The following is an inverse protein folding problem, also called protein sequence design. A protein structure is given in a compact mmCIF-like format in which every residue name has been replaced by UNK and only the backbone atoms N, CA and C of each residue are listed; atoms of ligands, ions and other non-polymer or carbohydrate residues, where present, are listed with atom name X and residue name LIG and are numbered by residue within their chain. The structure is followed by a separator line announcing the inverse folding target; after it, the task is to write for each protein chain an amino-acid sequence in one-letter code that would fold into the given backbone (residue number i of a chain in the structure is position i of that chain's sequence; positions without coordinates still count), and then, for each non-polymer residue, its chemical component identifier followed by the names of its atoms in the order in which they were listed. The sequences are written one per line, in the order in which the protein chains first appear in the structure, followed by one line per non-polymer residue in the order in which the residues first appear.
data_IF_014945878855
#
_entry.id   IF_014945878855
#
_cell.length_a   1.000
_cell.length_b   1.000
_cell.length_c   1.000
_cell.angle_alpha   90.00
_cell.angle_beta   90.00
_cell.angle_gamma   90.00
#
_symmetry.space_group_name_H-M   'P 1'
#
loop_
_entity.id
_entity.type
_entity.pdbx_description
1 polymer ?
#
# COMPACT_ATOMS: atom_id res chain seq x y z
N UNK A 1 -3.65 -0.02 25.87
CA UNK A 1 -3.06 0.29 24.90
C UNK A 1 -2.21 -0.36 24.34
N UNK A 2 -3.05 -1.02 23.47
CA UNK A 2 -1.97 -2.09 22.08
C UNK A 2 -2.43 -1.60 21.04
N UNK A 3 -2.16 -0.77 19.92
CA UNK A 3 -2.69 -0.34 18.65
C UNK A 3 -2.09 0.82 18.31
N UNK A 4 -0.99 1.15 18.82
CA UNK A 4 -0.40 2.55 18.47
C UNK A 4 0.69 2.21 16.97
N UNK A 5 1.13 1.52 17.24
CA UNK A 5 2.44 1.76 16.25
C UNK A 5 1.96 2.21 14.97
N UNK A 6 1.21 1.31 14.24
CA UNK A 6 0.43 1.24 12.78
C UNK A 6 -0.06 2.22 12.53
N UNK A 7 -0.93 2.67 13.76
CA UNK A 7 -2.20 3.74 13.21
C UNK A 7 -1.04 5.22 12.99
N UNK A 8 -0.34 5.56 14.18
CA UNK A 8 0.48 6.74 14.53
C UNK A 8 1.40 6.56 13.37
N UNK A 9 1.98 5.67 12.64
CA UNK A 9 2.58 5.65 11.38
C UNK A 9 1.44 6.15 9.94
N UNK A 10 0.16 5.62 10.08
CA UNK A 10 -0.99 5.84 9.07
C UNK A 10 -1.00 7.64 9.53
N UNK A 11 -1.23 7.83 10.65
CA UNK A 11 -1.28 9.04 10.84
C UNK A 11 -0.59 10.57 10.48
N UNK A 12 0.69 9.88 10.94
CA UNK A 12 1.49 10.86 10.61
C UNK A 12 1.82 11.24 9.21
N UNK A 13 1.43 9.78 8.06
CA UNK A 13 2.12 10.19 6.47
C UNK A 13 0.58 10.96 6.18
N UNK A 14 -0.52 10.71 6.44
CA UNK A 14 -1.80 11.29 6.36
C UNK A 14 -1.54 12.86 6.46
N UNK A 15 -1.00 13.38 7.74
CA UNK A 15 -1.09 14.59 8.50
C UNK A 15 -0.10 15.34 7.17
N UNK A 16 0.78 14.97 6.44
CA UNK A 16 1.85 15.53 5.87
C UNK A 16 1.27 15.72 4.13
N UNK A 17 0.66 14.87 3.91
CA UNK A 17 0.63 14.84 2.15
C UNK A 17 -0.73 14.46 1.80
N UNK A 18 -1.53 15.16 2.54
CA UNK A 18 -3.01 15.75 1.54
C UNK A 18 -3.81 14.43 1.43
N UNK A 19 -3.38 12.70 1.97
CA UNK A 19 -4.47 12.29 0.89
C UNK A 19 -4.35 11.70 -0.13
N UNK A 20 -3.14 11.90 -1.05
CA UNK A 20 -3.09 11.77 -2.44
C UNK A 20 -4.01 12.10 -3.53
N UNK A 21 -4.03 11.47 -4.83
CA UNK A 21 -4.36 12.66 -5.98
C UNK A 21 -5.77 11.46 -6.83
N UNK A 22 -6.52 12.09 -7.17
CA UNK A 22 -7.72 11.18 -7.79
C UNK A 22 -7.05 10.92 -9.34
N UNK A 23 -6.38 11.35 -9.93
CA UNK A 23 -5.52 10.97 -10.72
C UNK A 23 -4.77 9.83 -10.98
N UNK A 24 -3.79 9.60 -9.70
CA UNK A 24 -2.93 8.24 -9.42
C UNK A 24 -3.82 6.92 -8.94
N UNK A 25 -3.08 6.77 -9.56
CA UNK A 25 -4.26 4.46 -10.04
C UNK A 25 -3.10 3.69 -8.86
N UNK A 26 -3.62 3.25 -7.98
CA UNK A 26 -3.20 2.08 -7.60
C UNK A 26 -3.77 0.75 -7.48
N UNK A 27 -3.65 0.13 -8.03
CA UNK A 27 -3.90 -1.34 -8.65
C UNK A 27 -3.55 -2.56 -7.29
N UNK A 28 -4.51 -2.97 -6.70
CA UNK A 28 -4.72 -4.13 -5.72
C UNK A 28 -4.52 -5.12 -6.49
N UNK A 29 -3.74 -6.06 -6.71
CA UNK A 29 -3.31 -7.61 -6.75
C UNK A 29 -3.41 -8.39 -5.88
N UNK A 30 -4.22 -8.94 -5.47
CA UNK A 30 -5.08 -9.30 -3.94
C UNK A 30 -5.99 -10.31 -4.22
N UNK A 31 -7.21 -10.68 -3.13
CA UNK A 31 -8.28 -10.96 -3.45
C UNK A 31 -9.24 -10.12 -3.71
N UNK A 32 -10.46 -10.25 -3.97
CA UNK A 32 -12.01 -9.95 -4.31
C UNK A 32 -11.54 -8.99 -2.84
N UNK A 33 -12.28 -7.84 -2.89
CA UNK A 33 -12.84 -6.67 -2.45
C UNK A 33 -14.16 -6.32 -2.00
N UNK A 34 -14.77 -6.64 -0.14
CA UNK A 34 -16.47 -6.10 0.00
C UNK A 34 -16.10 -4.59 0.12
N UNK A 35 -16.52 -4.06 -0.89
CA UNK A 35 -16.72 -2.57 -1.09
C UNK A 35 -18.50 -1.96 -0.28
N UNK A 36 -18.42 -2.89 -0.02
CA UNK A 36 -19.56 -2.20 1.03
C UNK A 36 -19.09 -2.11 2.47
N UNK A 37 -18.62 -2.58 2.67
CA UNK A 37 -17.72 -2.22 3.66
C UNK A 37 -17.47 -0.33 4.35
N UNK A 38 -18.45 0.48 4.93
CA UNK A 38 -18.40 1.64 5.37
C UNK A 38 -16.78 2.56 5.40
N UNK A 39 -15.82 1.86 5.68
CA UNK A 39 -14.57 2.68 5.43
C UNK A 39 -14.28 3.16 3.56
N UNK A 40 -15.17 2.46 2.96
CA UNK A 40 -14.97 2.27 1.32
C UNK A 40 -15.98 3.62 0.92
N UNK A 41 -16.89 4.46 1.35
CA UNK A 41 -17.88 5.39 1.34
C UNK A 41 -17.13 6.48 0.57
N UNK A 42 -17.49 6.47 -0.20
CA UNK A 42 -16.82 7.50 -1.21
C UNK A 42 -15.34 7.38 -1.76
N UNK A 43 -14.82 6.16 -1.28
CA UNK A 43 -13.46 5.94 -2.19
C UNK A 43 -13.29 5.22 -3.94
N UNK A 44 -12.51 5.78 -4.78
CA UNK A 44 -13.06 5.42 -6.64
C UNK A 44 -12.44 4.57 -6.52
N UNK A 45 -12.89 3.61 -5.98
CA UNK A 45 -12.60 1.98 -6.11
C UNK A 45 -12.89 1.29 -7.64
N UNK A 46 -12.56 0.77 -8.63
CA UNK A 46 -12.66 0.61 -9.96
C UNK A 46 -12.40 -0.97 -9.59
N UNK A 47 -13.83 -2.22 -10.05
CA UNK A 47 -13.33 -3.80 -9.71
C UNK A 47 -12.60 -3.65 -11.21
N UNK A 48 -11.92 -4.66 -11.60
CA UNK A 48 -11.31 -5.46 -12.99
C UNK A 48 -11.90 -6.58 -13.00
N UNK A 49 -12.08 -7.02 -14.37
CA UNK A 49 -12.82 -8.35 -14.46
C UNK A 49 -11.65 -9.02 -14.99
N UNK A 50 -11.28 -9.57 -13.72
CA UNK A 50 -9.58 -10.60 -14.07
C UNK A 50 -10.49 -11.86 -13.62
N UNK A 51 -9.91 -13.34 -14.19
CA UNK A 51 -10.36 -14.65 -13.76
C UNK A 51 -10.56 -14.99 -12.32
N UNK A 52 -10.34 -14.47 -11.30
CA UNK A 52 -10.41 -14.11 -9.85
C UNK A 52 -11.55 -13.18 -9.96
N UNK A 53 -11.91 -12.61 -10.34
CA UNK A 53 -12.84 -11.34 -9.95
C UNK A 53 -14.46 -12.19 -9.85
N UNK A 54 -14.97 -13.04 -10.40
CA UNK A 54 -16.22 -13.55 -10.88
C UNK A 54 -16.40 -14.62 -9.15
N UNK A 55 -15.31 -15.10 -8.44
CA UNK A 55 -14.98 -15.58 -7.57
C UNK A 55 -15.24 -14.67 -5.53
N UNK A 56 -15.87 -13.67 -6.22
CA UNK A 56 -16.23 -12.80 -5.08
C UNK A 56 -17.04 -13.63 -3.49
N UNK A 57 -16.60 -13.86 -2.57
CA UNK A 57 -17.16 -14.38 -1.21
C UNK A 57 -17.40 -14.12 -0.25
N UNK A 58 -17.22 -14.95 1.23
CA UNK A 58 -16.91 -14.75 2.31
C UNK A 58 -15.88 -14.97 2.47
N UNK A 59 -14.67 -15.39 2.08
CA UNK A 59 -13.41 -16.42 2.45
C UNK A 59 -12.52 -15.68 2.73
N UNK A 60 -11.21 -16.26 2.78
CA UNK A 60 -10.29 -15.78 3.11
C UNK A 60 -9.43 -14.83 2.14
N UNK A 61 -9.85 -15.01 0.92
CA UNK A 61 -8.80 -14.22 0.09
C UNK A 61 -10.04 -13.17 -0.01
N UNK A 62 -10.99 -12.86 -0.24
CA UNK A 62 -11.69 -11.61 -0.44
C UNK A 62 -11.27 -11.37 1.47
N UNK A 63 -11.68 -11.97 2.15
CA UNK A 63 -11.13 -11.09 3.65
C UNK A 63 -9.50 -10.35 3.66
N UNK A 64 -8.55 -10.55 3.06
CA UNK A 64 -7.44 -10.35 2.86
C UNK A 64 -7.39 -9.22 1.80
N UNK A 65 -8.17 -9.39 0.84
CA UNK A 65 -8.51 -7.97 -0.41
C UNK A 65 -9.04 -7.28 0.40
N UNK A 66 -10.26 -6.94 1.01
CA UNK A 66 -11.10 -6.25 1.71
C UNK A 66 -10.06 -5.49 2.72
N UNK A 67 -9.06 -6.23 3.71
CA UNK A 67 -8.08 -5.83 4.75
C UNK A 67 -7.42 -4.80 3.53
N UNK A 68 -6.19 -5.32 2.97
CA UNK A 68 -5.83 -4.24 2.22
C UNK A 68 -5.86 -3.16 1.24
N UNK A 69 -6.86 -3.01 0.80
CA UNK A 69 -7.95 -2.27 0.36
C UNK A 69 -8.16 -1.40 0.90
N UNK A 70 -8.65 -1.45 2.22
CA UNK A 70 -8.66 -0.22 3.67
C UNK A 70 -7.37 0.37 3.90
N UNK A 71 -6.14 -0.38 4.02
CA UNK A 71 -5.17 0.00 4.41
C UNK A 71 -4.82 1.57 3.30
N UNK A 72 -5.01 0.99 2.00
CA UNK A 72 -4.81 1.77 1.08
C UNK A 72 -5.93 3.25 0.68
N UNK A 73 -7.03 2.82 0.92
CA UNK A 73 -7.97 4.01 0.45
C UNK A 73 -9.46 3.75 1.29
N UNK A 74 -8.64 3.72 2.57
CA UNK A 74 -10.24 3.78 3.74
C UNK A 74 -10.23 5.30 3.61
N UNK A 75 -11.51 5.69 3.61
CA UNK A 75 -11.76 7.16 3.74
C UNK A 75 -11.66 7.81 5.20
N UNK A 76 -11.58 9.22 5.41
CA UNK A 76 -11.26 10.21 6.51
C UNK A 76 -12.44 9.32 7.19
N UNK A 77 -12.21 9.97 8.36
CA UNK A 77 -13.44 9.54 9.47
C UNK A 77 -14.37 8.36 9.21
N UNK A 78 -14.01 7.45 8.79
CA UNK A 78 -14.48 6.38 9.18
C UNK A 78 -13.78 5.50 10.07
N UNK A 79 -13.85 4.52 10.22
CA UNK A 79 -13.52 3.20 10.80
C UNK A 79 -12.14 2.88 10.95
N UNK A 80 -11.88 2.42 9.47
CA UNK A 80 -10.45 2.27 9.06
C UNK A 80 -9.80 3.67 7.90
N UNK A 81 -8.98 4.46 8.63
CA UNK A 81 -8.70 5.93 7.28
C UNK A 81 -6.99 4.99 6.88
N UNK A 82 -7.30 5.08 5.55
CA UNK A 82 -6.01 4.43 4.36
C UNK A 82 -5.39 5.82 4.38
N UNK A 83 -4.11 4.96 3.80
CA UNK A 83 -2.75 6.19 3.55
C UNK A 83 -2.97 7.20 2.01
N UNK A 84 -3.74 6.66 1.23
CA UNK A 84 -3.98 7.13 0.28
C UNK A 84 -5.72 7.23 -0.43
N UNK A 85 -6.60 7.89 0.47
CA UNK A 85 -7.59 8.03 0.27
C UNK A 85 -8.54 8.56 -0.56
N UNK A 86 -7.60 9.49 -1.53
CA UNK A 86 -7.90 10.41 -2.36
C UNK A 86 -7.79 9.47 -4.30
N UNK A 87 -6.62 8.59 -3.92
CA UNK A 87 -6.26 8.01 -5.01
C UNK A 87 -7.04 6.98 -5.71
N UNK A 88 -7.12 6.95 -6.79
CA UNK A 88 -8.38 5.50 -7.71
C UNK A 88 -7.27 5.08 -7.46
N UNK A 89 -8.56 3.50 -6.90
CA UNK A 89 -8.25 2.38 -6.79
C UNK A 89 -8.43 1.50 -7.45
N UNK A 90 -7.65 0.49 -8.33
CA UNK A 90 -8.08 -0.77 -9.52
C UNK A 90 -7.92 -1.54 -8.52
N UNK A 91 -9.06 -2.17 -8.56
CA UNK A 91 -9.09 -4.03 -7.55
C UNK A 91 -9.27 -4.57 -8.91
N UNK A 92 -7.46 -5.94 -8.55
CA UNK A 92 -7.97 -6.56 -9.80
C UNK A 92 -7.46 -8.06 -8.93
N UNK A 93 -8.57 -9.19 -8.85
CA UNK A 93 -8.04 -10.21 -7.79
C UNK A 93 -7.27 -11.01 -8.60
N UNK A 94 -6.38 -12.09 -7.84
CA UNK A 94 -5.62 -12.85 -8.44
C UNK A 94 -5.49 -13.64 -7.25
N UNK A 95 -6.24 -14.09 -5.79
CA UNK A 95 -6.44 -14.83 -5.46
C UNK A 95 -7.72 -15.23 -5.09
N UNK A 96 -8.17 -16.61 -5.00
CA UNK A 96 -9.85 -16.86 -5.03
C UNK A 96 -9.90 -17.78 -3.68
N UNK A 97 -11.39 -17.40 -3.15
CA UNK A 97 -11.79 -18.01 -1.96
C UNK A 97 -12.16 -19.92 -2.26
N UNK A 98 -12.24 -20.04 -3.18
CA UNK A 98 -12.83 -21.22 -4.30
C UNK A 98 -11.10 -21.95 -4.18
N UNK A 99 -10.34 -21.46 -3.85
CA UNK A 99 -8.93 -22.46 -4.81
C UNK A 99 -7.47 -21.37 -4.00
N UNK A 100 -6.81 -22.38 -3.41
CA UNK A 100 -5.84 -21.81 -3.09
C UNK A 100 -4.31 -21.49 -4.29
N UNK A 101 -4.02 -20.48 -4.66
CA UNK A 101 -2.70 -19.97 -5.38
C UNK A 101 -3.26 -19.51 -6.37
N UNK A 102 -2.33 -18.44 -7.26
CA UNK A 102 -2.73 -17.86 -8.32
C UNK A 102 -1.26 -18.53 -9.22
N UNK A 103 -1.69 -18.56 -10.46
CA UNK A 103 -1.13 -19.15 -11.76
C UNK A 103 -0.32 -17.86 -12.31
N UNK A 104 1.08 -18.08 -13.02
CA UNK A 104 1.33 -16.93 -13.49
C UNK A 104 0.48 -16.44 -15.05
N UNK A 105 -0.34 -17.06 -15.57
CA UNK A 105 -1.24 -17.06 -16.40
C UNK A 105 -2.13 -15.27 -15.80
N UNK A 106 -2.70 -15.88 -14.76
CA UNK A 106 -3.64 -15.07 -13.89
C UNK A 106 -3.22 -13.71 -13.28
N UNK A 107 -1.85 -13.52 -12.83
CA UNK A 107 -0.78 -12.80 -12.28
C UNK A 107 -0.52 -11.78 -13.77
N UNK A 108 -0.06 -12.34 -14.72
CA UNK A 108 0.07 -11.49 -16.15
C UNK A 108 -1.11 -10.75 -16.40
N UNK A 109 -2.45 -11.86 -17.03
CA UNK A 109 -3.55 -10.58 -17.03
C UNK A 109 -3.60 -9.60 -15.68
N UNK A 110 -3.72 -9.99 -14.59
CA UNK A 110 -4.25 -9.06 -13.91
C UNK A 110 -3.31 -7.93 -14.01
N UNK A 111 -2.33 -7.97 -14.06
CA UNK A 111 -1.18 -6.97 -14.30
C UNK A 111 -1.34 -6.01 -16.06
N UNK A 112 -1.79 -7.01 -17.24
CA UNK A 112 -2.23 -6.33 -18.08
C UNK A 112 -3.38 -5.16 -18.10
N UNK A 113 -4.35 -5.86 -17.42
CA UNK A 113 -5.80 -5.19 -17.16
C UNK A 113 -5.70 -4.32 -16.10
N UNK A 114 -4.68 -4.14 -15.27
CA UNK A 114 -4.03 -3.05 -14.56
C UNK A 114 -3.92 -1.50 -15.42
N UNK A 115 -2.66 -1.77 -16.40
CA UNK A 115 -1.78 -1.11 -17.21
C UNK A 115 -2.59 -0.55 -18.31
N UNK A 116 -3.89 -1.42 -18.73
CA UNK A 116 -4.92 -1.00 -19.65
C UNK A 116 -5.63 -0.04 -18.97
N UNK A 117 -5.96 0.01 -17.45
CA UNK A 117 -7.20 1.02 -16.62
C UNK A 117 -5.90 2.08 -15.94
N UNK A 118 -4.92 2.26 -16.47
CA UNK A 118 -3.80 3.33 -16.23
C UNK A 118 -3.27 3.66 -14.98
N UNK A 119 -3.14 1.92 -14.81
CA UNK A 119 -2.42 2.05 -13.29
C UNK A 119 -0.98 2.75 -13.12
N UNK A 120 -0.79 3.43 -12.27
CA UNK A 120 0.65 4.66 -11.65
C UNK A 120 1.62 2.84 -10.55
N UNK A 121 0.63 2.43 -9.87
CA UNK A 121 1.58 1.74 -8.66
C UNK A 121 0.54 0.38 -9.48
N UNK A 122 1.76 -0.68 -8.65
CA UNK A 122 0.77 -2.38 -8.66
C UNK A 122 1.41 -2.56 -7.44
N UNK A 123 0.17 -3.04 -6.55
CA UNK A 123 0.66 -3.51 -5.38
C UNK A 123 -0.19 -5.29 -5.42
N UNK A 124 1.34 -6.08 -5.03
CA UNK A 124 1.28 -7.57 -5.16
C UNK A 124 1.31 -7.76 -3.97
N UNK A 125 0.63 -8.71 -3.44
CA UNK A 125 0.66 -9.43 -2.32
C UNK A 125 1.02 -10.82 -2.58
N UNK A 126 1.69 -11.19 -1.35
CA UNK A 126 2.21 -12.34 -1.21
C UNK A 126 1.31 -13.93 -1.11
N UNK A 127 1.34 -14.76 -1.66
CA UNK A 127 0.46 -15.82 -1.59
C UNK A 127 0.67 -17.33 -2.30
N UNK A 128 0.00 -18.00 -2.18
CA UNK A 128 0.47 -19.82 -2.87
C UNK A 128 0.61 -19.04 -4.52
N UNK A 129 1.94 -18.74 -5.33
CA UNK A 129 2.33 -18.78 -6.35
C UNK A 129 2.87 -20.72 -7.32
N UNK A 130 2.71 -20.33 -8.64
CA UNK A 130 2.86 -21.62 -8.73
C UNK A 130 4.64 -21.36 -9.19
N UNK A 131 4.68 -22.80 -8.65
CA UNK A 131 6.16 -22.95 -8.15
C UNK A 131 6.92 -22.74 -9.50
N UNK A 132 6.94 -22.82 -10.44
CA UNK A 132 7.58 -22.66 -11.40
C UNK A 132 8.73 -21.54 -11.21
N UNK A 133 9.97 -22.65 -11.39
CA UNK A 133 11.20 -21.37 -11.40
C UNK A 133 11.46 -20.14 -12.41
N UNK A 134 10.84 -20.40 -13.48
CA UNK A 134 11.00 -19.65 -14.64
C UNK A 134 9.75 -18.89 -15.01
N UNK A 135 10.10 -17.54 -15.33
CA UNK A 135 8.94 -16.73 -15.50
C UNK A 135 8.18 -17.26 -17.00
N UNK A 136 7.12 -17.01 -17.41
CA UNK A 136 6.24 -17.84 -18.64
C UNK A 136 6.46 -16.64 -19.26
N UNK A 137 6.12 -16.57 -20.71
CA UNK A 137 6.28 -15.29 -21.75
C UNK A 137 5.12 -14.46 -21.43
N UNK A 138 3.95 -14.59 -21.44
CA UNK A 138 3.15 -13.86 -20.84
C UNK A 138 3.72 -12.81 -19.48
N UNK A 139 4.32 -13.72 -18.48
CA UNK A 139 4.67 -12.29 -17.17
C UNK A 139 5.36 -11.82 -17.92
N UNK A 140 6.55 -12.06 -18.50
CA UNK A 140 8.22 -11.59 -19.25
C UNK A 140 7.13 -10.19 -20.03
N UNK A 141 6.12 -10.41 -20.84
CA UNK A 141 5.62 -9.64 -21.69
C UNK A 141 4.82 -8.88 -20.96
N UNK A 142 4.27 -9.04 -19.76
CA UNK A 142 3.58 -8.28 -19.15
C UNK A 142 4.24 -6.97 -17.95
N UNK A 143 5.90 -7.73 -17.36
CA UNK A 143 6.98 -6.54 -17.19
C UNK A 143 7.22 -5.95 -17.70
N UNK A 144 7.32 -6.22 -18.99
CA UNK A 144 8.10 -5.59 -19.74
C UNK A 144 7.04 -4.08 -20.24
N UNK A 145 5.88 -4.68 -20.55
CA UNK A 145 5.19 -3.42 -20.48
C UNK A 145 5.12 -2.54 -19.02
N UNK A 146 4.81 -2.60 -17.66
CA UNK A 146 5.07 -2.11 -16.76
C UNK A 146 6.22 -1.21 -16.70
N UNK A 147 7.74 -2.02 -17.37
CA UNK A 147 8.87 -1.51 -17.60
C UNK A 147 8.41 -0.06 -18.47
N UNK A 148 8.12 -0.37 -19.25
CA UNK A 148 8.08 0.76 -20.29
C UNK A 148 6.95 2.18 -20.14
N UNK A 149 6.14 1.53 -19.13
CA UNK A 149 4.99 2.07 -18.97
C UNK A 149 5.42 3.18 -17.52
N UNK A 150 6.96 2.89 -17.01
CA UNK A 150 7.08 3.17 -15.91
C UNK A 150 6.79 3.09 -14.58
N UNK A 151 6.06 2.22 -14.59
CA UNK A 151 4.82 1.62 -13.37
C UNK A 151 5.86 1.16 -12.22
N UNK A 152 5.50 1.60 -10.95
CA UNK A 152 6.06 1.06 -9.82
C UNK A 152 5.65 -0.02 -9.49
N UNK A 153 6.14 -1.35 -9.02
CA UNK A 153 5.80 -2.62 -8.51
C UNK A 153 6.09 -2.32 -7.12
N UNK A 154 5.08 -2.38 -6.28
CA UNK A 154 5.30 -2.91 -4.63
C UNK A 154 4.86 -4.10 -4.33
N UNK A 155 6.00 -4.94 -3.80
CA UNK A 155 5.60 -6.36 -3.70
C UNK A 155 5.65 -7.02 -2.20
N UNK A 156 5.31 -7.67 -1.54
CA UNK A 156 5.59 -8.47 -0.49
C UNK A 156 6.65 -8.99 -0.59
N UNK A 157 7.45 -8.72 0.10
CA UNK A 157 9.13 -9.62 0.27
C UNK A 157 8.64 -10.86 1.28
N UNK A 158 7.50 -11.22 1.57
CA UNK A 158 7.56 -12.60 2.10
C UNK A 158 8.19 -13.61 1.73
N UNK A 159 8.41 -14.53 1.82
CA UNK A 159 9.30 -15.58 1.00
C UNK A 159 8.16 -16.78 0.19
N UNK A 160 6.56 -16.65 0.32
CA UNK A 160 5.68 -17.32 -0.71
C UNK A 160 5.24 -16.10 -1.68
N UNK A 161 6.03 -14.79 -1.60
CA UNK A 161 5.67 -14.07 -2.69
C UNK A 161 6.38 -14.11 -3.98
N UNK A 162 5.67 -13.20 -5.04
CA UNK A 162 6.50 -13.51 -6.69
C UNK A 162 7.23 -12.29 -6.45
N UNK A 163 7.75 -11.59 -5.66
CA UNK A 163 9.11 -11.05 -5.95
C UNK A 163 9.87 -11.56 -6.69
N UNK A 164 10.54 -12.47 -6.03
CA UNK A 164 11.52 -13.38 -7.16
C UNK A 164 11.13 -13.89 -8.60
N UNK A 165 10.27 -13.99 -8.34
CA UNK A 165 9.48 -14.67 -9.90
C UNK A 165 9.79 -13.52 -11.16
N UNK A 166 8.98 -11.86 -10.59
CA UNK A 166 9.24 -10.88 -11.03
C UNK A 166 10.35 -10.76 -11.50
N UNK A 167 11.57 -10.25 -10.71
CA UNK A 167 12.57 -9.91 -10.87
C UNK A 167 13.17 -10.99 -12.32
N UNK A 168 12.97 -11.82 -12.15
CA UNK A 168 13.69 -13.07 -13.29
C UNK A 168 12.68 -12.90 -14.54
N UNK A 169 11.69 -12.41 -14.38
CA UNK A 169 11.07 -11.88 -15.47
C UNK A 169 11.78 -10.36 -16.32
N UNK A 170 12.26 -9.69 -15.93
CA UNK A 170 12.91 -8.22 -15.63
C UNK A 170 12.51 -7.16 -15.24
N UNK A 171 11.59 -7.19 -14.31
CA UNK A 171 11.26 -6.04 -13.52
C UNK A 171 12.45 -5.27 -12.99
N UNK A 172 12.09 -3.75 -13.60
CA UNK A 172 13.18 -2.72 -13.29
C UNK A 172 12.76 -2.01 -11.85
N UNK A 173 11.42 -1.47 -11.78
CA UNK A 173 10.70 -1.12 -10.91
C UNK A 173 10.05 -1.31 -9.69
N UNK A 174 10.83 -2.96 -9.12
CA UNK A 174 10.48 -3.71 -8.39
C UNK A 174 11.14 -2.86 -7.01
N UNK A 175 10.30 -2.36 -6.35
CA UNK A 175 10.20 -2.74 -4.62
C UNK A 175 9.38 -3.63 -3.71
N UNK A 176 10.37 -4.45 -3.32
CA UNK A 176 9.89 -5.55 -2.02
C UNK A 176 9.73 -4.69 -0.94
N UNK A 177 8.72 -4.86 -0.12
CA UNK A 177 8.89 -5.02 0.84
C UNK A 177 8.14 -5.53 2.33
N UNK A 178 9.21 -5.89 3.28
CA UNK A 178 9.31 -6.45 4.56
C UNK A 178 8.87 -5.62 5.64
N UNK A 179 8.19 -6.56 7.01
CA UNK A 179 7.07 -6.17 7.62
C UNK A 179 8.15 -6.43 9.05
N UNK A 180 8.10 -5.35 9.82
CA UNK A 180 8.95 -5.90 11.19
C UNK A 180 8.07 -5.25 12.23
N UNK A 181 8.29 -5.81 13.16
CA UNK A 181 7.72 -5.27 14.89
C UNK A 181 8.26 -4.69 15.45
N UNK A 182 7.55 -4.09 16.89
CA UNK A 182 8.17 -2.34 17.37
C UNK A 182 9.69 -2.73 17.72
N UNK A 183 10.60 -3.98 17.37
CA UNK A 183 11.65 -4.11 18.02
C UNK A 183 12.38 -3.96 16.92
N UNK A 184 12.31 -3.74 15.60
CA UNK A 184 12.72 -4.23 14.78
C UNK A 184 13.03 -5.40 13.96
N UNK A 185 12.58 -6.04 14.77
CA UNK A 185 12.57 -7.48 14.44
C UNK A 185 11.27 -8.26 13.08
N UNK A 186 12.08 -8.97 11.70
CA UNK A 186 11.31 -9.00 10.89
C UNK A 186 9.97 -10.54 11.29
N UNK A 187 9.08 -9.66 10.66
CA UNK A 187 7.91 -10.75 10.98
C UNK A 187 7.49 -11.68 9.38
N UNK A 188 7.27 -12.98 9.71
CA UNK A 188 7.41 -13.90 9.09
C UNK A 188 8.48 -14.38 8.34
N UNK A 189 9.87 -14.10 8.48
CA UNK A 189 10.84 -14.12 7.31
C UNK A 189 10.67 -13.55 5.84
N UNK A 190 11.78 -13.56 5.18
CA UNK A 190 11.85 -12.55 3.79
C UNK A 190 12.41 -13.40 2.83
N UNK A 191 12.11 -13.29 1.52
CA UNK A 191 13.06 -13.63 0.36
C UNK A 191 14.42 -13.19 0.59
N UNK A 192 15.29 -13.94 1.17
CA UNK A 192 16.75 -13.58 0.91
C UNK A 192 17.43 -12.68 -0.72
N UNK A 193 17.19 -13.21 -1.35
CA UNK A 193 17.17 -12.68 -2.63
C UNK A 193 16.29 -11.09 -2.74
N UNK A 194 15.31 -10.23 -1.93
CA UNK A 194 14.92 -9.08 -2.24
C UNK A 194 15.30 -8.14 -1.36
N UNK A 195 16.25 -8.81 -0.17
CA UNK A 195 16.73 -7.88 0.65
C UNK A 195 17.67 -6.81 0.86
N UNK A 196 18.55 -7.26 -0.90
CA UNK A 196 19.42 -5.89 -1.33
C UNK A 196 18.41 -5.33 -1.76
N UNK A 197 17.23 -5.29 -2.25
CA UNK A 197 16.88 -4.38 -3.00
C UNK A 197 15.52 -4.03 -2.54
N UNK A 198 14.99 -4.52 -1.25
CA UNK A 198 13.81 -4.05 -0.83
C UNK A 198 14.39 -2.83 0.49
N UNK A 199 13.09 -3.27 0.98
CA UNK A 199 12.57 -2.20 2.62
C UNK A 199 11.91 -2.68 3.68
N UNK A 200 12.29 -2.49 4.70
CA UNK A 200 11.38 -3.08 5.65
C UNK A 200 10.58 -1.92 6.38
N UNK A 201 9.77 -2.03 6.86
CA UNK A 201 8.56 -0.80 7.44
C UNK A 201 7.39 -1.77 8.62
N UNK A 202 7.00 -1.20 9.61
CA UNK A 202 6.22 -1.62 10.56
C UNK A 202 5.13 -1.90 10.11
N UNK A 203 5.03 -3.67 10.08
CA UNK A 203 3.54 -4.05 10.00
C UNK A 203 2.80 -4.87 10.77
N UNK A 204 3.27 -5.14 12.46
CA UNK A 204 2.40 -5.04 13.51
C UNK A 204 1.28 -4.97 13.79
N UNK A 205 -0.09 -5.29 13.65
CA UNK A 205 -0.85 -4.85 14.45
C UNK A 205 -1.80 -3.61 13.82
N UNK A 206 -2.01 -3.79 12.17
CA UNK A 206 -2.51 -3.17 11.43
C UNK A 206 -3.84 -3.01 11.30
N UNK A 207 -4.50 -2.12 11.46
CA UNK A 207 -6.11 -2.26 12.01
C UNK A 207 -6.90 -1.95 10.39
N UNK A 208 -7.61 -2.92 10.09
CA UNK A 208 -8.23 -2.72 8.57
C UNK A 208 -9.32 -3.32 8.40
N UNK A 209 -10.50 -3.05 7.60
CA UNK A 209 -11.49 -3.54 7.59
C UNK A 209 -11.56 -5.08 7.27
N UNK A 210 -12.74 -5.65 7.75
CA UNK A 210 -13.07 -7.13 8.01
C UNK A 210 -14.42 -7.06 7.10
N UNK A 211 -14.38 -8.60 6.91
CA UNK A 211 -16.09 -8.61 6.30
C UNK A 211 -16.90 -8.29 7.59
N UNK A 212 -18.49 -8.49 6.83
CA UNK A 212 -19.40 -8.46 7.33
C UNK A 212 -19.20 -6.65 8.36
N UNK A 213 -18.63 -6.10 7.59
CA UNK A 213 -18.77 -4.23 8.51
C UNK A 213 -17.96 -4.38 9.53
N UNK A 214 -16.98 -5.06 10.19
CA UNK A 214 -16.41 -5.23 11.10
C UNK A 214 -14.73 -5.04 11.07
N UNK A 215 -14.13 -4.29 11.59
CA UNK A 215 -12.49 -4.60 11.88
C UNK A 215 -11.79 -5.70 12.12
N UNK A 216 -10.46 -5.62 11.96
CA UNK A 216 -9.75 -6.54 11.94
C UNK A 216 -8.21 -6.21 12.47
N UNK A 217 -7.40 -7.00 13.29
CA UNK A 217 -6.18 -6.48 13.61
C UNK A 217 -5.00 -7.51 12.40
N UNK A 218 -4.10 -6.58 11.21
CA UNK A 218 -3.44 -8.05 10.84
C UNK A 218 -2.08 -8.18 10.95
N UNK A 219 -0.82 -8.39 10.57
CA UNK A 219 0.60 -8.42 10.49
C UNK A 219 0.96 -9.03 9.28
N UNK A 220 2.26 -8.81 8.95
CA UNK A 220 3.06 -8.84 7.85
C UNK A 220 3.16 -7.88 6.49
N UNK A 221 3.86 -9.10 5.68
CA UNK A 221 4.67 -8.17 4.48
C UNK A 221 3.43 -7.95 3.86
N UNK A 222 2.33 -8.32 3.44
CA UNK A 222 1.35 -8.12 2.59
C UNK A 222 0.74 -6.96 2.52
N UNK A 223 0.46 -6.34 4.09
CA UNK A 223 -0.24 -5.21 4.74
C UNK A 223 1.25 -4.03 4.72
N UNK A 224 1.96 -4.44 5.07
CA UNK A 224 3.30 -3.55 4.71
C UNK A 224 3.45 -3.16 2.91
N UNK A 225 3.19 -3.80 2.78
CA UNK A 225 3.30 -3.66 1.10
C UNK A 225 2.07 -2.65 0.76
N UNK A 226 1.25 -2.70 1.42
CA UNK A 226 -0.02 -2.07 1.21
C UNK A 226 0.20 -0.51 1.65
N UNK A 227 0.67 -0.56 2.89
CA UNK A 227 1.21 1.21 3.45
C UNK A 227 2.33 1.46 2.63
N UNK A 228 2.56 0.85 1.96
CA UNK A 228 3.72 1.28 0.79
C UNK A 228 3.86 1.91 -0.09
N UNK A 229 2.67 1.05 -0.65
CA UNK A 229 2.16 1.64 -2.32
C UNK A 229 1.29 3.03 -1.69
N UNK A 230 0.18 2.82 -0.78
CA UNK A 230 -0.46 3.83 -0.67
C UNK A 230 0.72 5.70 -0.66
N UNK A 231 1.91 4.88 0.11
CA UNK A 231 2.68 6.03 0.26
C UNK A 231 3.50 6.64 -0.90
N UNK A 232 3.76 5.45 -1.97
CA UNK A 232 3.95 5.97 -3.44
C UNK A 232 2.84 6.56 -4.03
N UNK A 233 1.33 6.48 -4.20
CA UNK A 233 0.50 7.42 -4.59
C UNK A 233 0.44 8.95 -3.77
N UNK A 234 0.32 8.64 -2.27
CA UNK A 234 1.02 10.00 -1.66
C UNK A 234 2.31 10.97 -2.59
N UNK A 235 3.30 10.17 -2.92
CA UNK A 235 4.55 10.97 -3.44
C UNK A 235 4.01 11.62 -4.68
N UNK A 236 3.63 10.67 -5.83
CA UNK A 236 3.14 11.47 -6.74
C UNK A 236 2.16 12.81 -6.93
N UNK A 237 1.35 11.84 -5.95
CA UNK A 237 0.05 13.09 -5.34
C UNK A 237 0.98 14.85 -5.07
N UNK A 238 1.58 14.22 -4.16
CA UNK A 238 2.67 15.29 -3.49
C UNK A 238 3.66 16.23 -5.11
N UNK A 239 4.07 15.29 -5.98
CA UNK A 239 4.97 15.91 -7.17
C UNK A 239 3.85 16.36 -8.16
N UNK A 240 2.49 16.29 -8.52
CA UNK A 240 0.93 16.59 -9.24
C UNK A 240 0.94 18.55 -8.55
N UNK A 241 1.03 18.62 -6.91
CA UNK A 241 0.52 19.11 -6.23
C UNK A 241 1.45 20.67 -6.41
N UNK A 242 3.01 20.16 -6.55
CA UNK A 242 4.20 20.67 -7.02
C UNK A 242 4.34 21.13 -8.87
N UNK A 243 3.75 20.73 -9.44
CA UNK A 243 3.38 21.42 -10.85
C UNK A 243 4.40 20.26 -11.48
N UNK A 244 4.70 19.56 -10.99
CA UNK A 244 5.64 18.20 -11.53
C UNK A 244 4.99 16.87 -12.24
N UNK A 245 5.02 16.63 -13.20
CA UNK A 245 5.12 15.26 -13.82
C UNK A 245 5.02 14.22 -12.86
N UNK A 246 3.93 13.27 -12.52
CA UNK A 246 4.49 12.09 -11.60
C UNK A 246 5.29 11.05 -11.80
N UNK A 247 6.25 10.67 -11.27
CA UNK A 247 7.34 9.72 -11.90
C UNK A 247 7.05 8.37 -10.73
N UNK A 248 6.60 7.32 -11.05
CA UNK A 248 6.35 6.22 -10.24
C UNK A 248 7.72 5.43 -10.32
N UNK A 249 8.74 5.30 -11.05
CA UNK A 249 9.98 4.97 -10.85
C UNK A 249 10.84 5.57 -9.68
N UNK A 250 11.12 7.16 -9.87
CA UNK A 250 11.53 8.67 -9.16
C UNK A 250 11.19 7.94 -7.73
N UNK A 251 9.75 7.66 -7.67
CA UNK A 251 8.77 7.75 -6.33
C UNK A 251 9.80 6.09 -5.85
N UNK A 252 9.78 5.43 -6.34
CA UNK A 252 10.22 4.19 -5.55
C UNK A 252 11.82 4.14 -5.49
N UNK A 253 12.25 5.00 -6.34
CA UNK A 253 13.93 5.18 -6.20
C UNK A 253 13.96 5.77 -5.04
N UNK A 254 12.93 7.25 -4.68
CA UNK A 254 13.01 8.21 -3.69
C UNK A 254 12.97 7.46 -2.06
N UNK A 255 11.78 6.56 -2.32
CA UNK A 255 11.83 5.52 -0.98
C UNK A 255 12.71 4.59 -0.62
N UNK A 256 13.16 4.01 -1.70
CA UNK A 256 14.96 3.02 -1.17
C UNK A 256 15.69 3.40 -0.68
N UNK A 257 16.28 4.84 -1.68
CA UNK A 257 17.07 5.71 -0.76
C UNK A 257 17.40 6.55 -0.19
N UNK A 258 16.12 6.90 0.43
CA UNK A 258 15.90 7.45 1.43
C UNK A 258 15.45 6.91 3.21
N UNK A 259 15.67 5.21 2.79
CA UNK A 259 15.28 4.23 3.75
C UNK A 259 16.96 4.50 5.06
N UNK A 260 16.33 4.50 5.98
CA UNK A 260 17.84 4.78 6.75
C UNK A 260 17.85 3.49 7.57
N UNK A 261 19.67 3.21 7.38
CA UNK A 261 20.17 1.91 7.07
C UNK A 261 19.79 1.39 9.04
N UNK A 262 19.79 0.13 9.15
CA UNK A 262 19.35 -0.53 10.64
C UNK A 262 21.38 -0.61 11.24
N UNK A 263 21.11 0.33 12.29
CA UNK A 263 22.63 0.22 13.61
C UNK A 263 22.18 -1.13 13.80
N UNK A 264 23.82 -1.43 13.33
CA UNK A 264 24.36 -2.98 13.64
C UNK A 264 24.39 -3.11 14.78
N UNK A 265 23.46 -3.96 15.27
CA UNK A 265 23.62 -4.28 16.23
C UNK A 265 23.78 -6.06 16.27
N UNK A 266 24.91 -6.49 16.71
CA UNK A 266 25.50 -8.27 16.27
C UNK A 266 25.69 -8.03 14.54
N UNK A 267 26.64 -8.99 14.44
CA UNK A 267 27.35 -9.07 13.56
C UNK A 267 27.04 -10.14 12.12
N UNK A 268 25.76 -11.18 12.92
CA UNK A 268 25.15 -12.19 12.62
C UNK A 268 23.86 -12.26 11.51
N UNK A 269 23.25 -11.20 11.95
CA UNK A 269 21.63 -10.40 11.73
C UNK A 269 21.91 -9.98 10.92
N UNK A 270 22.91 -9.33 10.30
CA UNK A 270 23.48 -8.28 9.12
C UNK A 270 23.25 -8.89 7.85
N UNK A 271 23.60 -9.79 7.55
CA UNK A 271 23.66 -10.67 6.57
C UNK A 271 22.56 -11.02 5.80
N UNK A 272 21.19 -10.58 6.55
CA UNK A 272 19.82 -10.75 5.87
C UNK A 272 19.05 -9.81 6.13
N UNK A 273 19.71 -8.68 6.26
CA UNK A 273 18.46 -7.36 6.60
C UNK A 273 18.14 -6.87 4.81
N UNK A 274 16.90 -6.16 5.37
CA UNK A 274 16.54 -5.30 4.19
C UNK A 274 17.44 -3.98 4.16
N UNK A 275 17.35 -3.54 3.14
CA UNK A 275 17.88 -1.60 3.33
C UNK A 275 18.54 -0.83 4.17
N UNK A 276 17.03 -1.00 4.69
CA UNK A 276 17.13 -0.01 6.05
C UNK A 276 15.22 0.05 6.18
N UNK A 277 14.62 0.86 6.93
CA UNK A 277 13.56 1.06 7.73
C UNK A 277 12.83 2.55 6.39
N UNK A 278 11.83 2.59 6.15
CA UNK A 278 11.37 3.54 5.07
C UNK A 278 11.39 5.12 5.98
N UNK A 279 11.90 6.03 5.41
CA UNK A 279 11.98 7.38 6.17
C UNK A 279 11.06 8.17 4.65
N UNK A 280 9.42 8.47 5.44
CA UNK A 280 8.46 8.81 4.02
C UNK A 280 8.97 10.61 3.89
N UNK A 281 9.48 11.24 5.12
CA UNK A 281 9.77 12.96 4.45
C UNK A 281 10.90 12.66 3.94
N UNK A 282 12.00 12.31 3.89
CA UNK A 282 13.24 12.17 3.34
C UNK A 282 12.94 11.69 1.89
N UNK A 283 12.17 10.65 1.41
CA UNK A 283 11.55 10.23 0.29
C UNK A 283 11.04 11.50 -0.30
N UNK A 284 10.15 12.14 0.21
CA UNK A 284 9.59 13.53 0.01
C UNK A 284 10.29 14.51 -0.75
N UNK A 285 11.13 15.32 0.33
CA UNK A 285 11.71 16.07 0.05
C UNK A 285 12.90 15.62 -1.22
N UNK A 286 13.33 14.40 -1.08
CA UNK A 286 14.14 14.29 -2.49
C UNK A 286 13.49 14.06 -4.03
N UNK A 287 12.27 13.52 -3.73
CA UNK A 287 11.30 13.77 -4.80
C UNK A 287 10.96 14.90 -5.22
N UNK A 288 9.92 15.71 -4.58
CA UNK A 288 9.78 17.01 -4.69
C UNK A 288 10.89 18.52 -4.98
N UNK A 289 12.24 18.00 -3.81
CA UNK A 289 12.99 19.03 -3.83
C UNK A 289 12.82 20.27 -2.75
N UNK A 290 11.61 19.73 -1.88
CA UNK A 290 10.91 21.08 -0.94
C UNK A 290 11.44 19.94 0.25
N UNK A 291 12.39 20.76 1.32
CA UNK A 291 12.43 20.52 2.65
C UNK A 291 11.21 21.34 3.37
N UNK A 292 10.30 19.98 3.86
CA UNK A 292 9.31 20.69 4.40
C UNK A 292 9.85 21.14 5.94
N UNK A 293 9.91 22.24 5.39
CA UNK A 293 9.76 23.23 7.42
C UNK A 293 8.65 22.46 8.19
N UNK A 294 8.93 22.10 8.78
CA UNK A 294 7.87 21.38 9.91
C UNK A 294 6.88 22.55 10.73
N UNK A 295 6.84 23.47 10.61
CA UNK A 295 6.09 24.44 10.80
C UNK A 295 5.27 25.32 10.02
N UNK A 296 4.62 24.96 9.07
CA UNK A 296 3.64 25.03 7.75
C UNK A 296 2.25 24.56 8.18
N UNK A 297 1.47 24.98 8.52
CA UNK A 297 0.26 24.63 8.65
C UNK A 297 -0.69 24.26 7.39
N UNK A 298 -0.66 22.34 7.43
CA UNK A 298 -1.36 21.38 6.43
C UNK A 298 -2.23 22.68 5.88
N UNK A 299 -2.94 22.40 4.68
CA UNK A 299 -4.36 22.30 4.40
C UNK A 299 -5.38 21.73 5.40
N UNK A 300 -4.87 20.63 5.49
CA UNK A 300 -6.11 19.59 6.55
C UNK A 300 -5.77 19.94 7.86
N UNK A 301 -5.01 20.72 8.55
CA UNK A 301 -5.02 21.82 9.73
C UNK A 301 -6.15 22.81 9.65
N UNK A 302 -6.97 23.03 8.24
CA UNK A 302 -8.17 23.67 8.15
C UNK A 302 -9.35 22.94 8.19
N UNK A 303 -9.31 21.61 7.50
CA UNK A 303 -10.23 21.03 7.61
C UNK A 303 -10.85 20.15 9.25
N UNK A 304 -9.72 20.00 10.05
CA UNK A 304 -10.17 19.77 11.04
C UNK A 304 -10.76 20.59 11.78
N UNK A 305 -10.05 21.98 11.89
CA UNK A 305 -10.95 23.08 12.31
C UNK A 305 -12.01 23.46 11.82
N UNK A 306 -12.35 23.59 11.01
CA UNK A 306 -13.82 23.55 10.38
C UNK A 306 -14.76 22.51 10.73
N UNK A 307 -15.04 21.66 11.32
CA UNK A 307 -15.42 20.51 11.71
C UNK A 307 -15.54 20.20 13.20
N UNK A 308 -14.38 20.60 14.26
CA UNK A 308 -14.76 20.90 15.66
C UNK A 308 -15.22 22.26 15.51
N UNK A 309 -15.11 23.42 15.37
CA UNK A 309 -16.26 24.22 15.13
C UNK A 309 -17.66 24.15 14.81
N UNK A 310 -17.88 23.14 14.29
CA UNK A 310 -19.53 22.94 13.67
C UNK A 310 -19.95 22.07 14.79
N UNK A 311 -19.30 21.05 15.45
CA UNK A 311 -19.53 20.36 16.83
C UNK A 311 -19.86 21.13 18.40
N UNK A 312 -19.03 21.94 18.28
CA UNK A 312 -19.37 23.33 19.25
C UNK A 312 -20.64 24.05 19.44
N UNK A 313 -21.02 24.25 18.09
CA UNK A 313 -22.02 25.12 17.80
C UNK A 313 -23.89 24.22 18.22
N UNK A 314 -23.18 23.10 17.90
CA UNK A 314 -24.75 22.02 18.12
C UNK A 314 -25.00 21.70 19.58
N UNK A 315 -23.60 21.73 20.85
CA UNK A 315 -24.16 21.56 21.86
C UNK A 315 -24.68 22.81 23.10
N UNK A 316 -24.41 24.46 22.11
CA UNK A 316 -25.10 25.29 22.84
C UNK A 316 -26.64 25.22 22.88
N UNK A 317 -27.37 24.59 22.65
CA UNK A 317 -28.98 24.88 22.03
C UNK A 317 -29.94 23.65 22.86
N UNK A 318 -29.32 23.31 24.04
CA UNK A 318 -30.34 22.40 24.30
C UNK A 318 -30.38 23.06 25.96
N UNK A 319 -30.78 24.20 26.43
CA UNK A 319 -31.33 24.58 28.01
C UNK A 319 -32.77 23.95 28.14
N UNK A 320 -33.24 22.86 29.38
CA UNK A 320 -34.25 22.94 29.44
C UNK A 320 -34.88 24.19 30.24
N UNK A 321 -35.66 24.59 29.74
CA UNK A 321 -36.81 25.86 30.84
C UNK A 321 -37.69 25.13 32.17
N UNK A 322 -37.53 25.37 33.23
CA UNK A 322 -38.07 25.11 34.70
C UNK A 322 -39.85 25.32 34.05
#
# INVERSE_FOLDING_TARGET
MVGVVGAEFQQEILFAFGGGDAEISIAVLDGPVDRTHDCFRGARLVPLDTAAAAQCSDGPATAQGTHIASLIFGQPCSSVEGVAPLCRGLIAPIFRDDRAGCSQADLAEAIELSLDHGADILHISGGLFERRRQPSEKLIAAVARCNLRNVLIVVSGARDGCGGLLRRAGATRLLPVGAIDRRGRLIGGGDARLHEIGIAVPGAALVGAALEGSNSVRRGANYAAALIAGVAGLLLGAQSQHGQTPDPGAAGEAILNSATPRMAGRAQECQRAWIGRANIEAAASRLTGVHQDTAAASPFGRWHRAQTSSRQSDHAAFRPRA
#
